data_IF_511031137062
#
_entry.id   IF_511031137062
#
_cell.length_a   1.000
_cell.length_b   1.000
_cell.length_c   1.000
_cell.angle_alpha   90.00
_cell.angle_beta   90.00
_cell.angle_gamma   90.00
#
_symmetry.space_group_name_H-M   'P 1'
#
loop_
_entity.id
_entity.type
_entity.pdbx_description
1 polymer ?
#
# COMPACT_ATOMS: atom_id res chain seq x y z
N UNK A 1 -29.62 -10.21 45.15
CA UNK A 1 -29.14 -9.02 45.37
C UNK A 1 -27.87 -9.02 46.44
N UNK A 2 -27.55 -8.07 45.52
CA UNK A 2 -26.13 -7.61 46.38
C UNK A 2 -24.37 -8.42 45.47
N UNK A 3 -24.39 -6.85 44.62
CA UNK A 3 -23.13 -6.88 43.79
C UNK A 3 -22.93 -6.11 44.57
N UNK A 4 -21.30 -5.73 44.89
CA UNK A 4 -20.84 -4.64 45.46
C UNK A 4 -19.66 -4.23 44.76
N UNK A 5 -19.58 -3.15 44.64
CA UNK A 5 -18.90 -1.98 44.04
C UNK A 5 -17.67 -1.65 44.33
N UNK A 6 -16.89 -1.90 43.92
CA UNK A 6 -15.66 -0.81 44.07
C UNK A 6 -14.49 -0.39 42.74
N UNK A 7 -14.65 0.58 42.28
CA UNK A 7 -13.49 2.01 42.90
C UNK A 7 -12.41 1.95 42.21
N UNK A 8 -12.00 2.54 41.27
CA UNK A 8 -11.31 3.04 40.75
C UNK A 8 -9.49 3.54 41.30
N UNK A 9 -8.48 3.35 40.60
CA UNK A 9 -7.28 4.13 41.31
C UNK A 9 -6.40 4.78 40.65
N UNK A 10 -6.35 5.84 40.01
CA UNK A 10 -5.47 6.66 39.45
C UNK A 10 -4.44 6.81 40.43
N UNK A 11 -3.04 6.35 39.47
CA UNK A 11 -1.55 6.14 39.82
C UNK A 11 -0.97 7.53 39.92
N UNK A 12 -0.11 8.87 40.76
CA UNK A 12 0.09 10.15 40.62
C UNK A 12 1.48 9.45 41.55
N UNK A 13 2.24 9.97 41.32
CA UNK A 13 3.79 10.30 42.13
C UNK A 13 5.35 10.71 41.90
N UNK A 14 5.56 11.46 42.03
CA UNK A 14 6.04 12.97 42.81
C UNK A 14 6.64 13.94 42.06
N UNK A 15 6.88 15.20 42.73
CA UNK A 15 7.74 16.37 42.93
C UNK A 15 9.18 15.80 43.73
N UNK A 16 10.05 16.25 43.56
CA UNK A 16 11.40 16.79 44.25
C UNK A 16 11.68 18.24 44.21
N UNK A 17 11.70 18.89 45.57
CA UNK A 17 12.05 20.18 45.40
C UNK A 17 13.77 20.41 44.75
N UNK A 18 14.11 21.96 44.74
CA UNK A 18 14.48 22.58 45.82
C UNK A 18 15.41 24.04 45.00
N UNK A 19 15.43 24.80 46.24
CA UNK A 19 15.57 26.35 46.52
C UNK A 19 16.75 27.12 45.73
N UNK A 20 16.83 27.96 45.22
CA UNK A 20 17.26 29.74 45.33
C UNK A 20 18.62 29.72 45.60
N UNK A 21 19.57 30.47 44.69
CA UNK A 21 20.88 31.32 45.23
C UNK A 21 20.76 32.77 44.34
N UNK A 22 21.35 33.64 45.28
CA UNK A 22 21.05 35.31 44.82
C UNK A 22 22.51 35.85 43.82
N UNK A 23 22.09 37.25 43.65
CA UNK A 23 23.04 38.02 43.19
C UNK A 23 24.43 37.73 42.29
N UNK A 24 25.05 39.04 41.38
CA UNK A 24 24.82 40.42 41.24
C UNK A 24 25.92 40.63 39.80
N UNK A 25 25.97 41.72 39.35
CA UNK A 25 27.22 42.65 38.64
C UNK A 25 27.36 42.31 37.01
N UNK A 26 26.68 43.02 36.55
CA UNK A 26 27.07 44.33 35.23
C UNK A 26 28.75 44.10 35.50
N UNK A 27 29.40 44.00 33.95
CA UNK A 27 30.43 45.05 33.22
C UNK A 27 30.38 44.99 31.52
N UNK A 28 29.73 46.18 30.89
CA UNK A 28 30.35 46.58 29.59
C UNK A 28 31.10 45.93 28.38
N UNK A 29 30.47 46.01 26.79
CA UNK A 29 31.05 46.48 26.24
C UNK A 29 30.88 45.60 24.36
N UNK A 30 30.31 46.54 23.66
CA UNK A 30 30.64 45.77 22.46
C UNK A 30 29.60 46.05 21.02
N UNK A 31 29.60 46.92 20.53
CA UNK A 31 29.01 47.89 19.18
C UNK A 31 29.42 46.85 18.27
N UNK A 32 28.39 46.45 17.53
CA UNK A 32 29.09 46.62 15.80
C UNK A 32 28.39 45.17 15.15
N UNK A 33 27.11 45.40 14.32
CA UNK A 33 27.21 44.30 12.98
C UNK A 33 26.12 43.41 13.28
N UNK A 34 25.22 43.93 11.75
CA UNK A 34 24.76 43.11 10.74
C UNK A 34 23.43 41.91 11.15
N UNK A 35 22.22 42.45 10.68
CA UNK A 35 21.63 41.24 10.53
C UNK A 35 21.27 39.80 11.30
N UNK A 36 20.21 39.95 11.87
CA UNK A 36 19.38 39.05 12.58
C UNK A 36 18.80 38.49 11.11
N UNK A 37 19.28 37.46 10.66
CA UNK A 37 19.19 36.34 10.10
C UNK A 37 17.84 35.71 10.45
N UNK A 38 16.99 36.04 9.46
CA UNK A 38 15.60 35.23 9.15
C UNK A 38 15.99 33.66 9.46
N UNK A 39 14.97 33.47 10.69
CA UNK A 39 14.81 32.20 11.32
C UNK A 39 14.17 30.90 10.09
N UNK A 40 14.96 30.34 9.62
CA UNK A 40 15.03 29.44 8.67
C UNK A 40 14.08 28.53 9.51
N UNK A 41 12.65 28.24 9.29
CA UNK A 41 11.89 27.00 9.34
C UNK A 41 12.60 25.87 8.33
N UNK A 42 13.44 24.74 9.65
CA UNK A 42 13.50 23.96 9.14
C UNK A 42 12.36 23.25 8.33
N UNK A 43 12.34 23.13 6.99
CA UNK A 43 10.98 22.38 6.05
C UNK A 43 11.59 20.79 6.24
N UNK A 44 10.85 19.76 7.45
CA UNK A 44 10.93 18.70 7.32
C UNK A 44 11.36 17.87 5.88
N UNK A 45 12.29 17.29 5.89
CA UNK A 45 13.05 16.44 4.88
C UNK A 45 12.06 15.47 4.41
N UNK A 46 11.04 15.27 3.54
CA UNK A 46 10.25 14.54 3.38
C UNK A 46 11.48 13.44 3.24
N UNK A 47 11.27 11.98 3.69
CA UNK A 47 11.85 10.72 3.70
C UNK A 47 12.62 10.50 2.28
N UNK A 48 13.69 10.35 1.93
CA UNK A 48 14.24 10.09 0.78
C UNK A 48 13.34 8.62 0.33
N UNK A 49 12.14 7.98 -1.24
CA UNK A 49 11.86 7.42 -1.15
C UNK A 49 12.77 6.29 -1.55
N UNK A 50 12.90 5.02 -0.88
CA UNK A 50 13.73 3.97 -1.38
C UNK A 50 14.24 3.51 -2.83
N UNK A 51 15.65 4.27 -2.92
CA UNK A 51 15.87 3.80 -4.40
C UNK A 51 15.49 2.11 -4.74
N UNK A 52 14.90 2.04 -6.15
CA UNK A 52 15.16 0.58 -6.22
C UNK A 52 16.06 -0.23 -6.42
N UNK A 53 16.13 -1.56 -5.94
CA UNK A 53 17.63 -2.43 -6.40
C UNK A 53 17.41 -2.63 -7.76
N UNK A 54 18.68 -2.52 -8.62
CA UNK A 54 18.41 -2.66 -10.00
C UNK A 54 18.11 -3.91 -10.63
N UNK A 55 18.44 -5.58 -9.29
CA UNK A 55 17.79 -6.63 -9.47
C UNK A 55 16.39 -6.34 -9.68
N UNK A 56 15.77 -5.99 -8.61
CA UNK A 56 13.82 -6.08 -8.34
C UNK A 56 13.76 -5.41 -9.74
N UNK A 57 14.14 -3.77 -10.63
CA UNK A 57 13.96 -3.29 -11.84
C UNK A 57 14.30 -4.16 -12.73
N UNK A 58 14.89 -5.00 -13.20
CA UNK A 58 15.27 -5.68 -14.00
C UNK A 58 14.31 -7.05 -13.72
N UNK A 59 13.66 -7.66 -12.74
CA UNK A 59 12.94 -8.23 -13.00
C UNK A 59 11.57 -7.97 -13.22
N UNK A 60 11.02 -6.92 -12.71
CA UNK A 60 9.78 -6.46 -13.20
C UNK A 60 9.90 -6.14 -14.99
N UNK A 61 10.84 -5.41 -15.12
CA UNK A 61 11.16 -5.18 -16.93
C UNK A 61 10.76 -6.76 -17.59
N UNK A 62 11.59 -8.02 -16.86
CA UNK A 62 11.57 -8.89 -17.28
C UNK A 62 9.88 -9.69 -17.69
N UNK A 63 9.42 -9.34 -16.57
CA UNK A 63 7.57 -9.68 -16.29
C UNK A 63 6.79 -9.00 -17.19
N UNK A 64 7.01 -7.59 -16.87
CA UNK A 64 6.41 -6.78 -17.34
C UNK A 64 6.52 -5.58 -18.78
N UNK A 65 7.37 -5.93 -18.91
CA UNK A 65 8.35 -4.85 -20.53
C UNK A 65 8.88 -3.92 -19.54
N UNK A 66 9.70 -3.04 -20.72
CA UNK A 66 10.54 -1.93 -20.09
C UNK A 66 10.05 -0.31 -19.53
N UNK A 67 8.42 -0.66 -19.87
CA UNK A 67 7.59 0.38 -19.43
C UNK A 67 6.94 0.01 -17.50
N UNK A 68 7.64 -1.06 -17.35
CA UNK A 68 7.42 -1.22 -15.96
C UNK A 68 7.70 -0.31 -15.02
N UNK A 69 7.03 -0.20 -13.39
CA UNK A 69 7.35 0.28 -12.68
C UNK A 69 7.13 0.09 -11.26
N UNK A 70 8.14 -0.14 -10.02
CA UNK A 70 8.67 -0.47 -9.22
C UNK A 70 7.60 0.33 -8.62
N UNK A 71 6.20 -0.41 -7.54
CA UNK A 71 5.75 0.41 -6.92
C UNK A 71 6.17 0.41 -5.55
N UNK A 72 6.15 -0.70 -4.79
CA UNK A 72 6.67 -0.90 -3.61
C UNK A 72 7.45 -2.32 -4.01
N UNK A 73 8.27 -2.33 -2.80
CA UNK A 73 9.20 -3.78 -2.42
C UNK A 73 9.61 -4.51 -0.77
N UNK A 74 9.78 -5.11 -0.84
CA UNK A 74 10.12 -5.80 0.40
C UNK A 74 9.53 -7.31 1.03
N UNK A 75 9.08 -7.25 2.63
CA UNK A 75 8.33 -8.53 2.46
C UNK A 75 6.87 -8.16 2.54
N UNK A 76 5.94 -8.11 1.24
CA UNK A 76 5.21 -7.40 1.31
C UNK A 76 3.54 -8.54 1.62
N UNK A 77 4.03 -9.77 1.83
CA UNK A 77 3.00 -10.94 1.98
C UNK A 77 3.16 -11.37 3.80
N UNK A 78 4.55 -10.44 4.18
CA UNK A 78 4.77 -10.58 5.60
C UNK A 78 4.64 -12.06 5.92
N UNK A 79 5.38 -12.81 4.82
CA UNK A 79 5.52 -14.03 5.15
C UNK A 79 7.13 -14.53 5.11
N UNK A 80 8.09 -13.22 5.19
CA UNK A 80 9.57 -13.20 5.50
C UNK A 80 10.23 -13.68 4.13
N UNK A 81 9.67 -13.48 2.84
CA UNK A 81 10.22 -13.63 1.65
C UNK A 81 10.17 -11.79 0.69
N UNK A 82 11.26 -11.47 0.00
CA UNK A 82 11.52 -10.44 -0.86
C UNK A 82 10.27 -10.93 -1.66
N UNK A 83 9.37 -9.57 -2.23
CA UNK A 83 8.58 -9.47 -3.19
C UNK A 83 8.54 -8.09 -3.42
N UNK A 84 7.95 -8.06 -4.75
CA UNK A 84 7.81 -6.87 -5.43
C UNK A 84 5.92 -6.70 -6.06
N UNK A 85 5.61 -5.18 -5.99
CA UNK A 85 4.33 -4.96 -6.49
C UNK A 85 5.05 -4.30 -7.80
N UNK A 86 4.85 -4.41 -9.04
CA UNK A 86 4.82 -3.44 -9.79
C UNK A 86 4.12 -3.12 -11.14
N UNK A 87 4.05 -2.20 -12.06
CA UNK A 87 2.66 -1.78 -13.16
C UNK A 87 3.25 -1.46 -14.19
N UNK A 88 2.44 -1.69 -15.33
CA UNK A 88 2.37 -0.73 -16.41
C UNK A 88 1.21 0.65 -16.44
N UNK A 89 2.34 1.59 -15.19
CA UNK A 89 1.49 3.02 -14.96
C UNK A 89 1.03 3.89 -16.26
N UNK A 90 -0.63 4.28 -16.82
CA UNK A 90 -0.97 5.09 -18.05
C UNK A 90 -0.41 6.73 -16.81
N UNK A 91 -0.21 7.63 -17.79
CA UNK A 91 0.25 8.51 -17.20
C UNK A 91 -1.51 9.82 -17.04
N UNK A 92 -1.55 10.33 -16.18
CA UNK A 92 -2.91 10.93 -15.55
C UNK A 92 -3.02 11.95 -16.86
N UNK A 93 -4.08 12.43 -17.27
CA UNK A 93 -4.49 12.94 -17.87
C UNK A 93 -4.77 14.22 -16.49
N UNK A 94 -4.57 15.73 -16.71
CA UNK A 94 -5.34 16.45 -15.86
C UNK A 94 -6.57 16.79 -15.38
N UNK A 95 -7.37 15.93 -16.10
CA UNK A 95 -8.96 15.98 -15.39
C UNK A 95 -9.40 14.81 -14.81
N UNK A 96 -8.51 13.83 -14.35
CA UNK A 96 -8.56 12.72 -13.61
C UNK A 96 -8.07 12.60 -11.57
N UNK A 97 -9.33 12.67 -11.14
CA UNK A 97 -9.41 13.54 -9.98
C UNK A 97 -9.56 11.98 -8.94
N UNK A 98 -9.96 10.95 -9.59
CA UNK A 98 -10.16 9.88 -8.87
C UNK A 98 -9.15 9.35 -8.05
N UNK A 99 -9.35 8.62 -6.73
CA UNK A 99 -7.97 8.17 -6.31
C UNK A 99 -7.60 6.75 -6.79
N UNK A 100 -6.10 6.24 -6.64
CA UNK A 100 -5.60 5.25 -7.31
C UNK A 100 -4.86 5.70 -8.95
N UNK A 101 -4.02 5.09 -9.18
CA UNK A 101 -3.16 4.99 -10.54
C UNK A 101 -3.76 4.20 -11.04
N UNK A 102 -4.08 4.66 -12.40
CA UNK A 102 -4.70 3.93 -13.88
C UNK A 102 -3.11 3.34 -14.37
N UNK A 103 -3.39 1.72 -14.63
CA UNK A 103 -2.62 0.43 -14.93
C UNK A 103 -3.42 -0.04 -15.91
N UNK A 104 -2.37 -0.41 -16.63
CA UNK A 104 -2.56 -1.62 -17.85
C UNK A 104 -2.49 -2.63 -17.31
N UNK A 105 -1.19 -3.13 -16.54
CA UNK A 105 -1.10 -4.46 -16.08
C UNK A 105 -0.07 -4.33 -14.52
N UNK A 106 -0.68 -5.71 -14.10
CA UNK A 106 0.10 -5.03 -12.60
C UNK A 106 0.70 -6.92 -12.31
N UNK A 107 1.76 -7.19 -11.71
CA UNK A 107 2.12 -7.88 -11.17
C UNK A 107 2.70 -7.87 -9.76
N UNK A 108 2.68 -8.91 -8.81
CA UNK A 108 3.05 -8.75 -7.42
C UNK A 108 4.09 -10.34 -7.67
N UNK A 109 5.46 -10.45 -7.59
CA UNK A 109 6.74 -11.34 -7.43
C UNK A 109 7.14 -11.23 -6.28
N UNK A 110 7.80 -13.01 -6.06
CA UNK A 110 8.33 -13.34 -5.07
C UNK A 110 9.57 -13.81 -5.50
N UNK A 111 10.83 -13.50 -4.83
CA UNK A 111 11.81 -14.19 -5.04
C UNK A 111 12.37 -15.45 -4.24
N UNK A 112 12.36 -16.06 -4.81
CA UNK A 112 12.89 -17.68 -4.80
C UNK A 112 14.16 -17.84 -4.71
N UNK A 113 14.86 -17.88 -3.92
CA UNK A 113 16.68 -18.82 -4.40
C UNK A 113 17.31 -17.73 -5.34
N UNK A 114 17.24 -16.58 -5.49
CA UNK A 114 17.40 -15.70 -6.68
C UNK A 114 16.38 -15.99 -7.99
N UNK A 115 15.37 -16.39 -8.09
CA UNK A 115 14.54 -16.64 -9.07
C UNK A 115 13.25 -16.02 -8.79
N UNK A 116 12.99 -15.11 -9.54
CA UNK A 116 11.61 -14.26 -9.43
C UNK A 116 10.12 -15.08 -10.05
N UNK A 117 9.37 -15.53 -9.35
CA UNK A 117 8.10 -15.43 -9.73
C UNK A 117 6.91 -14.60 -9.41
N UNK A 118 5.99 -15.27 -10.48
CA UNK A 118 4.71 -14.16 -10.22
C UNK A 118 3.65 -15.02 -9.43
N UNK A 119 3.39 -14.45 -8.16
CA UNK A 119 2.23 -14.48 -7.63
C UNK A 119 0.74 -14.13 -7.71
N UNK A 120 0.68 -12.66 -8.45
CA UNK A 120 -0.42 -12.13 -8.37
C UNK A 120 -0.22 -11.63 -10.38
N UNK A 121 -1.27 -11.59 -11.15
CA UNK A 121 -1.18 -11.12 -12.54
C UNK A 121 -2.33 -10.47 -12.67
N UNK A 122 -2.76 -9.27 -13.24
CA UNK A 122 -3.57 -8.48 -13.61
C UNK A 122 -2.90 -8.08 -14.92
N UNK A 123 -3.77 -8.18 -15.82
CA UNK A 123 -4.27 -7.86 -17.38
C UNK A 123 -5.82 -7.40 -17.67
N UNK A 124 -5.90 -8.04 -18.51
CA UNK A 124 -7.73 -7.96 -18.59
C UNK A 124 -8.36 -8.80 -17.61
N UNK A 125 -7.68 -9.53 -16.34
CA UNK A 125 -8.08 -10.52 -15.47
C UNK A 125 -7.26 -10.29 -14.14
N UNK A 126 -8.21 -10.49 -13.62
CA UNK A 126 -6.94 -10.74 -12.05
C UNK A 126 -7.27 -12.44 -11.80
N UNK A 127 -5.65 -12.69 -11.67
CA UNK A 127 -4.97 -14.68 -11.58
C UNK A 127 -3.88 -14.54 -10.83
N UNK A 128 -4.03 -15.67 -9.84
CA UNK A 128 -2.88 -16.17 -9.17
C UNK A 128 -2.51 -17.76 -9.62
N UNK A 129 -1.14 -17.85 -9.41
CA UNK A 129 -1.08 -19.48 -9.40
C UNK A 129 -1.71 -20.22 -9.68
N UNK A 130 -3.21 -20.22 -9.20
CA UNK A 130 -4.09 -21.65 -8.97
C UNK A 130 -5.93 -20.83 -10.18
N UNK A 131 -5.56 -19.87 -10.96
CA UNK A 131 -6.55 -19.67 -11.89
C UNK A 131 -7.12 -18.09 -11.14
N UNK A 132 -8.01 -17.76 -11.86
CA UNK A 132 -8.89 -15.82 -11.57
C UNK A 132 -9.32 -16.23 -10.38
N UNK A 133 -9.25 -15.19 -10.24
CA UNK A 133 -9.67 -14.57 -8.63
C UNK A 133 -10.66 -14.36 -8.30
N UNK A 134 -12.16 -14.46 -7.73
CA UNK A 134 -13.06 -14.11 -7.17
C UNK A 134 -13.52 -12.49 -7.62
N UNK A 135 -14.75 -12.34 -8.21
CA UNK A 135 -14.67 -11.15 -8.85
C UNK A 135 -14.93 -9.99 -9.72
N UNK A 136 -13.30 -10.69 -10.40
CA UNK A 136 -12.74 -10.82 -11.82
C UNK A 136 -13.86 -10.22 -12.66
N UNK A 137 -13.78 -9.32 -13.25
CA UNK A 137 -15.05 -9.68 -15.12
C UNK A 137 -15.16 -10.26 -15.42
N UNK A 138 -15.90 -10.97 -16.46
CA UNK A 138 -15.50 -12.01 -16.92
C UNK A 138 -15.44 -11.37 -18.53
N UNK A 139 -16.09 -10.13 -18.98
CA UNK A 139 -15.28 -9.73 -20.02
C UNK A 139 -13.66 -9.12 -19.79
N UNK A 140 -12.97 -9.17 -20.75
CA UNK A 140 -12.03 -8.50 -20.98
C UNK A 140 -12.08 -6.82 -19.88
N UNK A 141 -11.40 -6.61 -19.67
CA UNK A 141 -11.11 -4.52 -19.27
C UNK A 141 -9.40 -4.65 -20.06
N UNK A 142 -9.59 -2.88 -20.40
CA UNK A 142 -8.39 -2.55 -21.05
C UNK A 142 -7.11 -1.81 -19.84
N UNK A 143 -8.28 -2.10 -18.86
CA UNK A 143 -7.10 -1.63 -17.52
C UNK A 143 -7.96 -0.91 -16.29
N UNK A 144 -7.26 -1.33 -15.56
CA UNK A 144 -7.21 -1.35 -14.03
C UNK A 144 -7.14 0.47 -13.05
N UNK A 145 -7.79 0.34 -12.68
CA UNK A 145 -7.73 1.81 -11.26
C UNK A 145 -7.15 0.74 -9.84
N UNK A 146 -5.86 1.04 -9.72
CA UNK A 146 -5.20 0.19 -8.37
C UNK A 146 -4.62 1.55 -7.42
N UNK A 147 -5.32 1.04 -6.70
CA UNK A 147 -5.21 1.60 -4.81
C UNK A 147 -4.33 0.51 -4.20
N UNK A 148 -3.15 1.03 -3.65
CA UNK A 148 -2.60 -0.33 -2.24
C UNK A 148 -2.28 0.38 -0.89
N UNK A 149 -1.88 -0.33 0.32
CA UNK A 149 -1.92 0.05 1.49
C UNK A 149 -0.55 -1.03 1.62
N UNK A 150 0.16 -0.92 2.70
CA UNK A 150 1.04 -2.11 3.17
C UNK A 150 0.34 -1.72 4.72
N UNK A 151 0.00 -2.84 5.57
CA UNK A 151 -0.64 -2.95 6.88
C UNK A 151 0.40 -3.39 7.09
N UNK A 152 0.85 -3.96 8.88
CA UNK A 152 2.18 -3.88 9.78
C UNK A 152 1.86 -5.51 9.79
N UNK A 153 0.48 -6.11 9.96
CA UNK A 153 -0.31 -7.59 10.55
C UNK A 153 -0.31 -8.40 9.37
N UNK A 154 -1.43 -7.69 8.40
CA UNK A 154 -2.25 -8.19 6.86
C UNK A 154 -1.10 -7.92 5.82
N UNK A 155 0.10 -7.36 5.89
CA UNK A 155 1.14 -6.91 5.05
C UNK A 155 0.10 -6.11 3.68
N UNK A 156 0.44 -6.38 2.55
CA UNK A 156 -0.02 -5.65 0.65
C UNK A 156 -1.49 -5.63 1.13
N UNK A 157 -2.06 -4.74 0.83
CA UNK A 157 -3.38 -5.05 0.84
C UNK A 157 -3.70 -4.30 -0.47
N UNK A 158 -4.14 -4.70 -1.52
CA UNK A 158 -4.49 -4.28 -3.39
C UNK A 158 -5.98 -4.12 -3.21
N UNK A 159 -6.54 -3.27 -4.03
CA UNK A 159 -7.58 -2.72 -4.68
C UNK A 159 -7.51 -2.44 -5.85
N UNK A 160 -8.49 -3.08 -7.00
CA UNK A 160 -8.64 -3.65 -8.37
C UNK A 160 -10.14 -3.00 -8.63
N UNK A 161 -10.29 -1.43 -9.20
CA UNK A 161 -11.37 -0.97 -10.16
C UNK A 161 -10.77 -1.43 -11.38
N UNK A 162 -11.97 -2.34 -11.64
CA UNK A 162 -12.08 -2.45 -13.65
C UNK A 162 -12.17 -0.95 -14.48
N UNK A 163 -11.62 -0.63 -14.91
CA UNK A 163 -12.15 0.88 -15.96
C UNK A 163 -12.77 0.15 -17.43
N UNK A 164 -14.02 0.67 -16.88
CA UNK A 164 -15.26 0.23 -18.07
C UNK A 164 -15.14 1.75 -19.16
N UNK A 165 -15.55 1.37 -19.80
CA UNK A 165 -15.92 2.61 -21.05
C UNK A 165 -16.69 4.11 -20.11
N UNK A 166 -16.01 5.31 -20.51
CA UNK A 166 -16.42 6.53 -20.32
C UNK A 166 -17.82 6.59 -19.59
N UNK A 167 -17.51 6.78 -17.57
CA UNK A 167 -18.44 6.53 -16.41
C UNK A 167 -18.89 5.48 -15.91
N UNK A 168 -18.68 4.86 -15.07
CA UNK A 168 -19.07 3.97 -14.10
C UNK A 168 -18.54 4.36 -12.88
N UNK A 169 -19.37 5.25 -11.74
CA UNK A 169 -18.52 5.48 -10.79
C UNK A 169 -18.91 4.55 -9.79
N UNK A 170 -19.40 3.42 -9.94
CA UNK A 170 -19.96 2.42 -9.06
C UNK A 170 -19.51 1.12 -9.23
N UNK A 171 -18.60 0.61 -9.53
CA UNK A 171 -18.14 -0.29 -9.53
C UNK A 171 -16.96 -0.28 -8.51
N UNK A 172 -17.33 -1.38 -7.22
CA UNK A 172 -16.75 -1.28 -6.05
C UNK A 172 -15.33 -2.21 -6.22
N UNK A 173 -14.54 -1.35 -5.84
CA UNK A 173 -12.88 -2.79 -5.76
C UNK A 173 -12.89 -3.60 -5.63
N UNK A 174 -12.13 -4.44 -6.38
CA UNK A 174 -11.90 -5.84 -5.64
C UNK A 174 -10.91 -6.01 -4.83
N UNK A 175 -10.99 -5.97 -3.38
CA UNK A 175 -10.18 -6.44 -2.86
C UNK A 175 -9.18 -7.47 -3.09
N UNK A 176 -7.90 -7.42 -2.68
CA UNK A 176 -6.86 -8.88 -2.82
C UNK A 176 -5.95 -8.50 -1.87
N UNK A 177 -5.57 -9.69 -0.88
CA UNK A 177 -4.07 -9.76 0.05
C UNK A 177 -3.78 -11.33 -0.22
N UNK A 178 -2.64 -11.12 0.56
CA UNK A 178 -1.90 -12.44 0.59
C UNK A 178 -3.22 -13.18 1.69
N UNK A 179 -3.34 -14.49 1.43
CA UNK A 179 -4.20 -15.67 2.14
C UNK A 179 -2.75 -16.44 2.81
N UNK A 180 -2.32 -16.21 3.83
CA UNK A 180 -1.24 -17.17 4.61
C UNK A 180 -2.07 -18.56 5.06
N UNK A 181 -3.19 -19.41 5.12
CA UNK A 181 -3.56 -20.47 5.08
C UNK A 181 -3.55 -20.89 3.81
N UNK A 182 -3.45 -20.32 2.68
CA UNK A 182 -3.96 -21.53 1.10
C UNK A 182 -2.28 -20.28 0.72
N UNK A 183 -0.96 -19.75 1.56
CA UNK A 183 -0.15 -19.20 0.64
C UNK A 183 0.30 -18.73 -0.85
N UNK A 184 -1.00 -17.90 -0.98
CA UNK A 184 -1.16 -16.96 -2.34
C UNK A 184 -2.10 -15.97 -2.31
N UNK A 185 -1.79 -14.93 -2.67
CA UNK A 185 -3.11 -13.57 -3.04
C UNK A 185 -4.43 -14.24 -3.78
N UNK A 186 -5.45 -13.36 -2.82
CA UNK A 186 -7.19 -13.98 -3.32
C UNK A 186 -7.83 -12.67 -2.93
N UNK A 187 -8.62 -12.72 -3.95
CA UNK A 187 -9.62 -11.82 -3.33
C UNK A 187 -10.41 -11.55 -2.76
N UNK A 188 -10.85 -10.81 -1.81
CA UNK A 188 -11.80 -10.97 -0.60
C UNK A 188 -13.40 -10.54 -0.65
N UNK A 189 -13.98 -10.64 0.05
CA UNK A 189 -15.27 -10.50 0.16
C UNK A 189 -15.44 -8.62 -0.01
N UNK A 190 -17.10 -8.08 -0.25
CA UNK A 190 -17.14 -6.84 -0.35
C UNK A 190 -16.67 -5.86 0.91
N UNK A 191 -16.79 -6.83 1.75
CA UNK A 191 -16.52 -6.08 3.26
C UNK A 191 -14.79 -6.41 3.32
N UNK A 192 -13.82 -6.64 2.73
CA UNK A 192 -12.61 -7.03 2.76
C UNK A 192 -11.91 -7.75 3.87
N UNK A 193 -12.86 -8.43 4.35
CA UNK A 193 -12.75 -9.35 5.53
C UNK A 193 -12.62 -10.80 5.42
N UNK A 194 -12.98 -11.16 4.27
CA UNK A 194 -12.70 -13.02 3.95
C UNK A 194 -12.68 -13.14 2.50
N UNK A 195 -11.60 -13.93 2.43
CA UNK A 195 -11.26 -14.89 1.05
C UNK A 195 -11.75 -15.47 0.16
N UNK A 196 -12.50 -15.34 -0.87
CA UNK A 196 -12.91 -15.83 -1.71
C UNK A 196 -12.28 -16.29 -2.14
N UNK A 197 -13.11 -18.10 -2.98
CA UNK A 197 -11.92 -18.79 -3.71
C UNK A 197 -11.73 -18.38 -5.02
N UNK A 198 -10.95 -18.78 -5.71
CA UNK A 198 -10.42 -18.89 -7.19
C UNK A 198 -11.18 -19.96 -8.13
N UNK A 199 -11.27 -19.72 -9.57
CA UNK A 199 -12.15 -20.39 -10.44
C UNK A 199 -10.19 -21.01 -11.66
N UNK A 200 -10.77 -21.96 -12.15
CA UNK A 200 -9.75 -22.42 -12.62
C UNK A 200 -9.86 -21.97 -14.54
N UNK A 201 -11.20 -21.20 -14.32
CA UNK A 201 -11.18 -20.66 -15.79
C UNK A 201 -12.45 -19.73 -15.66
N UNK A 202 -12.26 -18.62 -16.50
CA UNK A 202 -13.45 -17.74 -16.95
C UNK A 202 -14.46 -18.55 -17.34
N UNK A 203 -15.74 -19.05 -17.01
CA UNK A 203 -16.95 -19.39 -17.67
C UNK A 203 -17.96 -17.86 -18.45
N UNK A 204 -17.78 -18.06 -19.81
CA UNK A 204 -18.53 -17.13 -20.18
C UNK A 204 -20.46 -17.82 -19.96
N UNK A 205 -20.71 -16.42 -19.01
CA UNK A 205 -22.64 -16.82 -18.89
C UNK A 205 -23.10 -17.17 -20.62
N UNK A 206 -22.71 -18.37 -20.84
CA UNK A 206 -24.25 -18.54 -21.95
C UNK A 206 -25.29 -17.98 -21.31
N UNK A 207 -25.77 -17.39 -21.75
CA UNK A 207 -27.16 -16.67 -21.42
C UNK A 207 -27.99 -17.96 -22.55
N UNK A 208 -28.65 -18.61 -21.65
CA UNK A 208 -30.04 -19.89 -21.91
C UNK A 208 -30.82 -18.85 -22.14
N UNK A 209 -31.00 -18.33 -23.38
CA UNK A 209 -32.44 -17.47 -23.46
C UNK A 209 -33.43 -19.12 -24.21
N UNK A 210 -34.66 -19.27 -23.19
CA UNK A 210 -35.20 -20.17 -23.68
C UNK A 210 -36.95 -18.93 -24.05
#
# INVERSE_FOLDING_TARGET
MGLGVGAARRWRIPLIFSLSFLSLAILLGGCGGTDASKSASQAATKPAEPVVPEEIQQAAESLLGSESQVLVFGDLAKNGKQEFLAANVVPKTPTNNLPGTIVTRVVVAENADGKWAELLRCDEHLKNQKGFLGLTPLAAVTGWRLQYEQNDEKGLQLYFTPLKGTTDSHNLPIGVRWNPSTKRYQSLDRAYEHFLLESPSIQDARSVLR
#
